data_IF_880782423063
#
_entry.id   IF_880782423063
#
_cell.length_a   1.000
_cell.length_b   1.000
_cell.length_c   1.000
_cell.angle_alpha   90.00
_cell.angle_beta   90.00
_cell.angle_gamma   90.00
#
_symmetry.space_group_name_H-M   'P 1'
#
loop_
_entity.id
_entity.type
_entity.pdbx_description
1 polymer ?
#
# COMPACT_ATOMS: atom_id res chain seq x y z
N UNK A 1 -7.44 -4.86 12.35
CA UNK A 1 -6.31 -3.71 11.32
C UNK A 1 -5.11 -4.76 10.82
N UNK A 2 -4.39 -4.14 9.81
CA UNK A 2 -3.86 -5.30 8.99
C UNK A 2 -2.38 -4.91 9.57
N UNK A 3 -1.65 -5.60 9.35
CA UNK A 3 -0.17 -4.92 9.29
C UNK A 3 0.52 -5.40 8.57
N UNK A 4 1.68 -4.73 7.23
CA UNK A 4 2.08 -5.25 6.37
C UNK A 4 3.77 -4.39 6.78
N UNK A 5 4.67 -5.13 6.10
CA UNK A 5 6.14 -5.20 6.24
C UNK A 5 6.26 -4.47 4.94
N UNK A 6 7.12 -3.53 5.16
CA UNK A 6 7.26 -2.51 3.75
C UNK A 6 8.27 -3.41 2.80
N UNK A 7 9.03 -4.20 3.41
CA UNK A 7 10.10 -5.18 2.48
C UNK A 7 9.38 -6.31 1.88
N UNK A 8 7.87 -6.31 1.89
CA UNK A 8 6.90 -7.20 1.79
C UNK A 8 6.08 -7.10 0.36
N UNK A 9 6.55 -5.51 0.15
CA UNK A 9 5.95 -4.70 -0.94
C UNK A 9 6.64 -4.90 -2.15
N UNK A 10 5.92 -5.36 -3.20
CA UNK A 10 6.14 -5.75 -4.90
C UNK A 10 6.11 -4.74 -5.52
N UNK A 11 5.38 -3.66 -5.50
CA UNK A 11 4.66 -2.43 -6.19
C UNK A 11 3.35 -2.28 -5.45
N UNK A 12 3.58 -0.55 -5.87
CA UNK A 12 2.14 0.28 -5.31
C UNK A 12 1.94 0.96 -6.52
N UNK A 13 0.53 0.37 -6.52
CA UNK A 13 -0.30 1.06 -7.74
C UNK A 13 -1.65 2.13 -6.98
N UNK A 14 -1.55 3.54 -7.91
CA UNK A 14 -2.32 4.23 -7.93
C UNK A 14 -3.86 3.73 -7.96
N UNK A 15 -4.90 3.67 -6.70
CA UNK A 15 -5.90 3.08 -7.22
C UNK A 15 -7.02 4.26 -7.43
N UNK A 16 -8.33 3.65 -8.19
CA UNK A 16 -9.61 4.67 -8.04
C UNK A 16 -10.02 5.40 -6.45
N UNK A 17 -10.14 7.34 -7.10
CA UNK A 17 -10.51 7.53 -5.79
C UNK A 17 -9.06 8.03 -4.48
N UNK A 18 -8.24 8.11 -5.24
CA UNK A 18 -6.88 8.53 -4.52
C UNK A 18 -5.99 7.78 -3.23
N UNK A 19 -6.72 6.33 -3.74
CA UNK A 19 -6.29 5.13 -2.76
C UNK A 19 -5.04 4.56 -3.73
N UNK A 20 -4.42 3.56 -2.79
CA UNK A 20 -3.45 2.97 -2.85
C UNK A 20 -3.25 1.81 -3.15
N UNK A 21 -3.23 0.59 -4.12
CA UNK A 21 -3.38 -0.86 -4.06
C UNK A 21 -1.48 -1.37 -3.76
N UNK A 22 -1.34 -1.99 -3.39
CA UNK A 22 -0.40 -2.65 -2.59
C UNK A 22 0.10 -3.75 -3.35
N UNK A 23 1.10 -3.98 -3.79
CA UNK A 23 1.18 -5.95 -4.02
C UNK A 23 2.28 -6.23 -3.32
N UNK A 24 1.89 -7.38 -2.90
CA UNK A 24 2.34 -7.79 -2.05
C UNK A 24 3.21 -8.92 -2.74
N UNK A 25 4.86 -9.32 -2.26
CA UNK A 25 5.71 -10.37 -2.32
C UNK A 25 6.10 -11.02 -1.15
N UNK A 26 5.48 -12.31 -0.48
CA UNK A 26 4.77 -13.42 -1.44
C UNK A 26 3.50 -12.80 -1.36
N UNK A 27 2.59 -12.89 -2.39
CA UNK A 27 0.75 -12.72 -2.78
C UNK A 27 0.27 -13.32 -1.81
N UNK A 28 -0.65 -12.39 -1.29
CA UNK A 28 -1.46 -12.93 -0.66
C UNK A 28 -2.78 -12.69 -1.13
N UNK A 29 -4.20 -13.58 -0.19
CA UNK A 29 -5.20 -13.38 -0.75
C UNK A 29 -5.87 -12.08 -0.36
N UNK A 30 -5.27 -11.51 0.15
CA UNK A 30 -6.23 -10.20 0.84
C UNK A 30 -5.88 -8.91 -0.02
N UNK A 31 -6.33 -8.01 -0.67
CA UNK A 31 -6.27 -7.17 -1.35
C UNK A 31 -5.91 -5.75 -0.14
N UNK A 32 -4.51 -5.59 -0.49
CA UNK A 32 -4.26 -4.17 0.15
C UNK A 32 -4.56 -2.91 -0.11
N UNK A 33 -5.33 -2.35 0.05
CA UNK A 33 -5.87 -0.83 0.00
C UNK A 33 -5.65 0.04 0.96
N UNK A 34 -4.70 1.00 0.64
CA UNK A 34 -4.55 2.41 1.85
C UNK A 34 -5.40 3.29 1.27
N UNK A 35 -6.23 4.13 1.99
CA UNK A 35 -7.18 5.08 1.87
C UNK A 35 -6.37 5.98 1.41
N UNK A 36 -7.52 6.83 0.92
CA UNK A 36 -6.96 8.46 0.29
C UNK A 36 -6.44 9.43 1.29
N UNK A 37 -7.38 9.33 2.35
CA UNK A 37 -6.67 10.30 3.71
C UNK A 37 -5.17 10.07 4.22
N UNK A 38 -4.50 8.35 4.35
CA UNK A 38 -3.51 7.87 4.48
C UNK A 38 -2.17 7.54 3.16
N UNK A 39 -2.95 7.88 2.26
CA UNK A 39 -2.40 7.92 0.71
C UNK A 39 -0.87 8.70 1.01
N UNK A 40 -1.12 9.84 0.60
CA UNK A 40 -0.12 10.90 0.99
C UNK A 40 1.21 10.98 1.76
N UNK A 41 0.12 10.24 3.11
CA UNK A 41 1.94 10.38 4.68
C UNK A 41 2.65 8.67 4.48
N UNK A 42 1.66 7.77 3.55
CA UNK A 42 2.13 6.68 2.98
C UNK A 42 3.16 6.92 2.74
N UNK A 43 3.01 7.06 0.98
CA UNK A 43 3.99 7.76 -0.05
C UNK A 43 5.17 8.69 0.55
N UNK A 44 5.02 9.74 1.62
CA UNK A 44 6.00 10.75 2.06
C UNK A 44 6.85 9.30 3.19
N UNK A 45 6.69 8.63 3.76
CA UNK A 45 6.63 7.80 4.72
C UNK A 45 7.94 6.34 3.82
N UNK A 46 7.27 6.65 2.61
CA UNK A 46 8.42 5.27 1.60
C UNK A 46 9.62 6.22 1.52
N UNK A 47 9.81 7.46 0.69
CA UNK A 47 10.65 8.17 0.59
C UNK A 47 11.36 8.61 1.35
N UNK A 48 11.44 7.88 2.91
CA UNK A 48 12.47 9.12 3.71
C UNK A 48 13.03 7.38 4.21
#
# INVERSE_FOLDING_TARGET
>A
GFIVQVKSIAQIHTHFNGKLLLELEPSTEKEVVISREKASEFKEWLGK
#
